data_IF_779729680689
#
_entry.id   IF_779729680689
#
_cell.length_a   1.000
_cell.length_b   1.000
_cell.length_c   1.000
_cell.angle_alpha   90.00
_cell.angle_beta   90.00
_cell.angle_gamma   90.00
#
_symmetry.space_group_name_H-M   'P 1'
#
loop_
_entity.id
_entity.type
_entity.pdbx_description
1 polymer ?
#
# COMPACT_ATOMS: atom_id res chain seq x y z
N UNK A 1 6.59 -5.77 -9.01
CA UNK A 1 5.76 -4.98 -8.39
C UNK A 1 4.47 -5.30 -8.48
N UNK A 2 3.79 -5.51 -9.77
CA UNK A 2 2.34 -5.74 -10.11
C UNK A 2 1.83 -7.17 -8.98
N UNK A 3 2.50 -8.59 -8.84
CA UNK A 3 2.55 -9.56 -8.50
C UNK A 3 2.66 -9.29 -6.65
N UNK A 4 3.19 -7.83 -6.11
CA UNK A 4 3.24 -7.86 -4.82
C UNK A 4 2.22 -7.45 -4.66
N UNK A 5 1.83 -6.05 -5.52
CA UNK A 5 0.39 -5.44 -5.37
C UNK A 5 -0.68 -6.71 -5.13
N UNK A 6 -0.90 -7.80 -6.36
CA UNK A 6 -1.62 -8.52 -6.08
C UNK A 6 -1.81 -9.29 -4.84
N UNK A 7 -0.48 -9.58 -4.12
CA UNK A 7 -1.04 -10.60 -2.77
C UNK A 7 -1.10 -9.74 -2.01
N UNK A 8 -0.82 -8.98 -1.53
CA UNK A 8 -0.93 -7.52 -0.69
C UNK A 8 -2.79 -7.38 -0.65
N UNK A 9 -3.36 -6.81 -2.17
CA UNK A 9 -4.55 -7.21 -2.42
C UNK A 9 -5.34 -8.41 -1.26
N UNK A 10 -4.79 -10.10 -1.79
CA UNK A 10 -5.41 -10.53 -1.47
C UNK A 10 -5.30 -11.19 0.08
N UNK A 11 -4.33 -10.29 0.67
CA UNK A 11 -4.07 -10.32 2.47
C UNK A 11 -5.06 -9.38 2.91
N UNK A 12 -5.39 -8.14 2.18
CA UNK A 12 -6.16 -7.20 2.76
C UNK A 12 -7.63 -7.78 2.62
N UNK A 13 -8.21 -8.33 2.09
CA UNK A 13 -9.27 -8.95 1.30
C UNK A 13 -9.71 -9.48 2.40
N UNK A 14 -8.55 -10.70 2.79
CA UNK A 14 -8.64 -11.63 4.26
C UNK A 14 -8.84 -11.12 5.34
N UNK A 15 -8.87 -10.24 5.53
CA UNK A 15 -8.96 -9.63 6.66
C UNK A 15 -9.92 -8.36 6.75
N UNK A 16 -10.84 -8.42 5.71
CA UNK A 16 -11.89 -7.63 5.48
C UNK A 16 -13.58 -8.67 5.83
N UNK A 17 -12.94 -10.16 4.89
CA UNK A 17 -13.88 -10.66 5.16
C UNK A 17 -14.41 -11.28 6.63
N UNK A 18 -13.38 -11.43 7.80
CA UNK A 18 -12.98 -11.70 8.57
C UNK A 18 -13.76 -10.62 9.60
N UNK A 19 -13.44 -9.48 9.29
CA UNK A 19 -13.86 -8.45 10.11
C UNK A 19 -15.44 -8.11 9.84
N UNK A 20 -15.63 -8.27 8.26
CA UNK A 20 -17.19 -8.15 8.15
C UNK A 20 -18.52 -9.04 9.24
N UNK A 21 -18.00 -9.54 9.62
CA UNK A 21 -19.13 -10.23 10.58
C UNK A 21 -19.45 -9.69 11.77
N UNK A 22 -18.13 -8.83 12.34
CA UNK A 22 -18.26 -8.29 13.72
C UNK A 22 -18.73 -7.20 13.42
N UNK A 23 -18.35 -6.54 12.34
CA UNK A 23 -18.78 -4.70 12.67
C UNK A 23 -18.35 -4.50 11.04
N UNK A 24 -19.56 -4.27 9.97
CA UNK A 24 -19.50 -3.74 9.14
C UNK A 24 -18.74 -2.07 8.72
N UNK A 25 -18.63 -1.68 9.97
CA UNK A 25 -17.83 -0.19 10.11
C UNK A 25 -16.41 -0.21 10.03
N UNK A 26 -15.86 -0.80 10.72
CA UNK A 26 -14.70 -1.45 10.81
C UNK A 26 -14.17 -1.30 9.39
N UNK A 27 -14.92 -2.64 8.62
CA UNK A 27 -14.48 -2.64 7.35
C UNK A 27 -14.45 -2.01 6.34
N UNK A 28 -15.54 -0.91 6.54
CA UNK A 28 -15.34 0.22 5.21
C UNK A 28 -14.53 1.08 5.99
N UNK A 29 -13.82 1.23 6.91
CA UNK A 29 -12.63 2.09 7.32
C UNK A 29 -11.84 1.34 6.66
N UNK A 30 -11.14 0.41 6.92
CA UNK A 30 -10.07 -0.26 5.98
C UNK A 30 -10.30 -0.68 4.76
N UNK A 31 -11.41 -0.37 4.07
CA UNK A 31 -11.16 -0.54 2.59
C UNK A 31 -11.13 0.56 2.04
N UNK A 32 -11.47 1.82 2.73
CA UNK A 32 -11.33 3.45 1.99
C UNK A 32 -10.03 3.65 2.53
N UNK A 33 -8.90 3.12 3.40
CA UNK A 33 -8.04 3.02 4.01
C UNK A 33 -7.23 2.54 2.87
N UNK A 34 -7.33 1.11 2.19
CA UNK A 34 -6.67 0.46 1.37
C UNK A 34 -6.57 1.29 -0.04
N UNK A 35 -7.64 1.52 -0.52
CA UNK A 35 -7.93 2.16 -1.62
C UNK A 35 -6.86 3.37 -1.82
N UNK A 36 -6.99 3.79 -0.82
CA UNK A 36 -6.16 5.32 -0.78
C UNK A 36 -4.76 5.21 -0.69
N UNK A 37 -4.36 3.87 -0.19
CA UNK A 37 -3.01 3.65 -0.08
C UNK A 37 -2.43 2.92 -1.61
N UNK A 38 -3.38 2.11 -2.03
CA UNK A 38 -3.03 1.17 -3.32
C UNK A 38 -3.08 2.63 -4.15
N UNK A 39 -3.75 3.39 -4.39
CA UNK A 39 -3.38 4.62 -5.48
C UNK A 39 -2.47 5.32 -5.33
N UNK A 40 -2.02 5.55 -4.41
CA UNK A 40 -0.71 6.02 -3.68
C UNK A 40 0.48 6.05 -4.19
N UNK A 41 0.48 4.28 -4.22
CA UNK A 41 1.62 3.51 -4.60
C UNK A 41 1.82 2.85 -6.31
N UNK A 42 -0.07 3.24 -6.61
CA UNK A 42 0.27 3.04 -8.18
C UNK A 42 0.50 4.51 -8.81
N UNK A 43 -0.02 5.57 -8.35
CA UNK A 43 0.22 7.10 -9.04
C UNK A 43 2.20 7.12 -8.92
N UNK A 44 2.48 6.68 -7.91
CA UNK A 44 4.16 6.67 -7.66
C UNK A 44 5.14 6.21 -8.80
N UNK A 45 4.47 5.17 -8.73
CA UNK A 45 4.99 3.81 -9.76
C UNK A 45 4.42 4.58 -11.26
N UNK A 46 3.34 4.84 -11.27
CA UNK A 46 3.14 5.52 -13.16
C UNK A 46 4.34 7.08 -12.78
N UNK A 47 4.72 7.40 -12.10
CA UNK A 47 5.16 8.59 -12.09
C UNK A 47 7.01 8.54 -12.50
N UNK A 48 7.26 7.38 -12.23
CA UNK A 48 8.65 7.09 -11.90
C UNK A 48 8.69 5.88 -13.47
N UNK A 49 7.67 5.60 -13.82
CA UNK A 49 7.61 4.47 -14.96
C UNK A 49 8.09 3.46 -14.71
N UNK A 50 8.02 3.04 -13.07
CA UNK A 50 8.98 1.99 -12.99
C UNK A 50 7.79 0.48 -13.22
N UNK A 51 8.10 -0.08 -13.72
CA UNK A 51 7.44 -2.15 -13.95
C UNK A 51 8.14 -3.30 -13.10
N UNK A 52 9.58 -3.35 -13.02
CA UNK A 52 10.73 -4.29 -12.31
C UNK A 52 11.22 -3.59 -11.39
N UNK A 53 11.65 -4.58 -10.24
CA UNK A 53 12.38 -3.99 -9.14
C UNK A 53 14.04 -3.62 -9.30
N UNK A 54 14.57 -3.74 -10.27
CA UNK A 54 15.73 -3.19 -10.74
C UNK A 54 15.68 -1.43 -11.07
N UNK A 55 14.32 -1.22 -11.97
CA UNK A 55 14.13 0.14 -11.98
C UNK A 55 13.45 1.23 -10.85
N UNK A 56 12.94 0.32 -9.98
CA UNK A 56 12.60 1.05 -8.92
C UNK A 56 14.11 0.82 -8.03
N UNK A 57 15.47 0.56 -8.02
CA UNK A 57 16.30 1.25 -7.30
C UNK A 57 17.29 1.87 -7.82
N UNK A 58 16.49 2.54 -9.33
CA UNK A 58 17.41 3.58 -9.18
C UNK A 58 16.64 4.87 -9.08
N UNK A 59 15.32 4.80 -8.93
CA UNK A 59 14.86 6.01 -9.07
C UNK A 59 15.26 6.83 -7.46
N UNK A 60 15.81 6.20 -6.72
CA UNK A 60 16.68 6.49 -5.80
C UNK A 60 17.18 7.76 -6.17
N UNK A 61 18.32 7.76 -6.85
CA UNK A 61 19.41 9.05 -7.70
C UNK A 61 18.53 10.28 -7.93
N UNK A 62 17.36 9.45 -9.07
CA UNK A 62 16.32 10.82 -9.50
C UNK A 62 15.53 11.57 -8.54
N UNK A 63 14.88 10.98 -7.79
CA UNK A 63 13.73 11.28 -7.02
C UNK A 63 13.97 10.83 -5.22
N UNK A 64 14.79 11.43 -4.86
CA UNK A 64 15.18 10.65 -3.31
C UNK A 64 13.45 10.95 -2.48
N UNK A 65 12.88 12.24 -2.60
CA UNK A 65 11.79 12.44 -1.62
C UNK A 65 10.67 11.35 -2.28
N UNK A 66 10.56 10.76 -2.90
CA UNK A 66 9.19 10.65 -4.24
C UNK A 66 9.52 8.42 -3.51
N UNK A 67 11.17 8.46 -3.39
CA UNK A 67 10.75 7.09 -2.91
C UNK A 67 11.03 7.10 -1.48
N UNK A 68 11.16 8.00 -0.41
CA UNK A 68 11.24 8.14 0.96
C UNK A 68 9.29 7.80 0.97
N UNK A 69 8.64 9.07 0.13
CA UNK A 69 6.99 8.50 0.41
C UNK A 69 6.44 6.91 -0.18
N UNK A 70 7.14 6.79 -1.19
CA UNK A 70 7.11 4.94 -1.66
C UNK A 70 7.36 4.31 0.11
N UNK A 71 8.21 4.60 0.11
CA UNK A 71 8.54 3.77 1.34
C UNK A 71 7.81 3.47 2.80
N UNK A 72 7.39 4.67 3.08
CA UNK A 72 6.37 5.23 3.80
C UNK A 72 4.92 4.28 3.51
N UNK A 73 4.56 4.63 2.69
CA UNK A 73 3.26 3.99 2.13
C UNK A 73 3.44 2.78 1.75
N UNK A 74 4.46 1.75 1.70
CA UNK A 74 4.98 0.35 1.48
C UNK A 74 4.70 -0.40 3.18
N UNK A 75 5.43 0.56 4.45
CA UNK A 75 5.34 0.34 5.70
C UNK A 75 4.09 0.36 6.38
N UNK A 76 3.36 1.38 5.46
CA UNK A 76 1.63 1.91 6.09
C UNK A 76 1.24 0.59 5.48
N UNK A 77 1.13 -0.20 4.48
CA UNK A 77 0.81 -1.95 4.07
C UNK A 77 0.92 -2.78 4.72
N UNK A 78 1.86 -2.49 5.51
CA UNK A 78 2.62 -4.14 6.48
C UNK A 78 2.12 -3.60 7.97
N UNK A 79 1.32 -2.54 7.81
CA UNK A 79 0.77 -2.74 9.49
C UNK A 79 2.15 -1.89 10.38
N UNK A 80 2.80 -1.34 10.13
CA UNK A 80 3.79 -1.09 11.01
C UNK A 80 3.59 0.49 12.12
N UNK A 81 2.98 0.29 13.55
CA UNK A 81 3.19 1.43 14.53
C UNK A 81 3.99 2.40 13.82
N UNK A 82 3.97 3.83 14.08
CA UNK A 82 2.99 4.83 13.58
C UNK A 82 1.89 4.95 12.89
N UNK A 83 2.04 4.32 11.72
CA UNK A 83 1.27 4.68 10.65
C UNK A 83 0.06 4.13 10.38
N UNK A 84 -0.96 4.97 9.72
CA UNK A 84 -2.35 5.22 9.36
C UNK A 84 -3.06 3.29 9.48
N UNK A 85 -2.06 2.24 8.63
CA UNK A 85 -2.08 1.27 8.20
C UNK A 85 -2.09 0.37 9.36
N UNK A 86 -2.14 0.47 10.27
CA UNK A 86 -1.93 -0.23 11.74
C UNK A 86 -3.48 -0.05 12.63
N UNK A 87 -4.32 0.80 11.96
CA UNK A 87 -5.43 1.00 12.44
C UNK A 87 -6.60 -0.18 12.24
N UNK A 88 -7.44 -0.33 12.94
CA UNK A 88 -8.34 -1.26 12.85
C UNK A 88 -9.44 -0.76 11.82
#
# INVERSE_FOLDING_TARGET
IRKIMASSSISHLGWMTIILSYSPKLTLLNFYLYILMTTTVFLTLNTTKTLKLSTLMTTWTKAPALNAMLLLTLLSLAGLPPLTGFLP
#
